data_IF_440077751330
#
_entry.id   IF_440077751330
#
_cell.length_a   1.000
_cell.length_b   1.000
_cell.length_c   1.000
_cell.angle_alpha   90.00
_cell.angle_beta   90.00
_cell.angle_gamma   90.00
#
_symmetry.space_group_name_H-M   'P 1'
#
loop_
_entity.id
_entity.type
_entity.pdbx_description
1 polymer ?
#
# COMPACT_ATOMS: atom_id res chain seq x y z
N UNK A 1 -2.42 -13.20 12.53
CA UNK A 1 -3.13 -13.12 12.97
C UNK A 1 -3.43 -13.68 15.34
N UNK A 2 -2.28 -14.51 15.29
CA UNK A 2 -2.21 -14.79 16.88
C UNK A 2 -1.65 -13.57 17.63
N UNK A 3 -0.88 -12.58 17.02
CA UNK A 3 -0.97 -11.11 18.21
C UNK A 3 -2.00 -10.13 18.06
N UNK A 4 -3.12 -10.32 17.41
CA UNK A 4 -4.10 -9.17 16.98
C UNK A 4 -5.17 -8.83 18.44
N UNK A 5 -5.29 -8.44 18.99
CA UNK A 5 -6.26 -8.19 20.26
C UNK A 5 -7.45 -9.41 19.65
N UNK A 6 -8.37 -9.33 20.65
CA UNK A 6 -9.71 -10.55 21.15
C UNK A 6 -10.41 -9.96 19.95
N UNK A 7 -10.77 -8.36 20.17
CA UNK A 7 -11.73 -8.01 19.26
C UNK A 7 -11.26 -7.98 17.64
N UNK A 8 -10.58 -8.45 17.19
CA UNK A 8 -10.14 -8.40 15.74
C UNK A 8 -10.28 -9.93 14.92
N UNK A 9 -10.36 -10.59 16.08
CA UNK A 9 -10.44 -12.19 16.00
C UNK A 9 -12.25 -12.79 15.61
N UNK A 10 -12.79 -11.65 15.95
CA UNK A 10 -14.38 -11.57 15.21
C UNK A 10 -14.72 -10.78 13.95
N UNK A 11 -13.46 -9.88 13.36
CA UNK A 11 -13.43 -9.79 11.87
C UNK A 11 -13.11 -10.72 10.65
N UNK A 12 -13.68 -11.22 9.83
CA UNK A 12 -13.36 -12.19 8.68
C UNK A 12 -11.63 -11.40 8.41
N UNK A 13 -11.13 -12.52 8.36
CA UNK A 13 -9.34 -12.58 7.91
C UNK A 13 -9.15 -11.97 6.48
N UNK A 14 -10.25 -12.09 5.56
CA UNK A 14 -9.94 -11.63 4.51
C UNK A 14 -9.54 -9.59 4.65
N UNK A 15 -10.44 -9.23 5.80
CA UNK A 15 -10.80 -7.67 5.67
C UNK A 15 -9.38 -7.28 6.22
N UNK A 16 -8.40 -8.26 7.04
CA UNK A 16 -7.46 -8.03 7.90
C UNK A 16 -5.60 -8.39 7.82
N UNK A 17 -6.11 -9.49 6.73
CA UNK A 17 -4.60 -9.92 6.58
C UNK A 17 -4.25 -10.08 5.26
N UNK A 18 -3.39 -9.55 4.43
CA UNK A 18 -2.83 -9.23 2.85
C UNK A 18 -1.37 -9.76 3.12
N UNK A 19 -1.65 -11.29 3.22
CA UNK A 19 0.13 -12.06 2.61
C UNK A 19 0.68 -12.06 4.03
N UNK A 20 1.63 -12.62 3.69
CA UNK A 20 2.71 -12.94 4.87
C UNK A 20 3.42 -11.40 5.43
N UNK A 21 3.57 -10.84 4.96
CA UNK A 21 4.22 -8.78 5.23
C UNK A 21 3.12 -8.21 4.87
N UNK A 22 1.83 -8.23 4.93
CA UNK A 22 0.57 -7.62 4.87
C UNK A 22 0.99 -6.73 3.72
N UNK A 23 1.60 -7.00 2.58
CA UNK A 23 1.99 -6.08 1.13
C UNK A 23 1.12 -6.76 -0.03
N UNK A 24 0.31 -8.07 0.30
CA UNK A 24 0.35 -8.74 -1.41
C UNK A 24 -0.62 -8.06 -1.87
N UNK A 25 -2.19 -7.76 -1.57
CA UNK A 25 -2.81 -6.59 -1.86
C UNK A 25 -2.38 -5.09 -2.55
N UNK A 26 -1.52 -4.37 -1.57
CA UNK A 26 -1.12 -3.09 -1.93
C UNK A 26 -0.21 -3.76 -2.93
N UNK A 27 0.54 -4.26 -3.52
CA UNK A 27 1.58 -4.66 -4.66
C UNK A 27 0.58 -4.67 -5.55
N UNK A 28 -0.35 -5.08 -6.00
CA UNK A 28 -1.55 -5.77 -6.83
C UNK A 28 -2.09 -4.23 -7.24
N UNK A 29 -2.37 -3.07 -6.34
CA UNK A 29 -2.91 -2.14 -6.04
C UNK A 29 -1.94 -1.24 -6.63
N UNK A 30 -0.54 -1.35 -6.75
CA UNK A 30 0.45 -0.60 -6.89
C UNK A 30 0.54 -0.80 -8.55
N UNK A 31 0.73 -1.92 -8.95
CA UNK A 31 0.72 -2.61 -10.22
C UNK A 31 -0.44 -2.23 -11.26
N UNK A 32 -1.34 -1.93 -10.96
CA UNK A 32 -2.57 -1.86 -11.70
C UNK A 32 -3.12 -0.33 -11.59
N UNK A 33 -3.12 0.47 -10.61
CA UNK A 33 -3.88 1.80 -9.92
C UNK A 33 -3.30 2.34 -11.39
N UNK A 34 -2.63 2.73 -11.75
CA UNK A 34 -2.43 3.48 -13.04
C UNK A 34 -3.26 3.24 -14.43
N UNK A 35 -3.89 2.27 -14.75
CA UNK A 35 -4.57 2.48 -15.21
C UNK A 35 -6.05 2.41 -15.01
N UNK A 36 -6.21 2.93 -14.02
CA UNK A 36 -7.63 3.43 -13.53
C UNK A 36 -7.56 4.62 -13.21
N UNK A 37 -6.36 5.26 -12.98
CA UNK A 37 -6.36 7.08 -12.57
C UNK A 37 -6.34 7.60 -13.89
N UNK A 38 -6.49 9.33 -13.55
CA UNK A 38 -7.28 10.01 -14.63
C UNK A 38 -5.48 10.65 -14.70
N UNK A 39 -5.38 11.34 -15.77
CA UNK A 39 -3.83 11.97 -16.12
C UNK A 39 -3.02 12.49 -14.64
N UNK A 40 -3.86 13.70 -13.91
CA UNK A 40 -3.92 14.29 -12.94
C UNK A 40 -3.99 13.23 -11.69
N UNK A 41 -4.44 11.56 -11.70
CA UNK A 41 -4.46 11.44 -10.72
C UNK A 41 -3.87 10.98 -9.52
N UNK A 42 -4.28 10.66 -8.58
CA UNK A 42 -3.70 10.45 -6.87
C UNK A 42 -4.03 8.65 -5.95
N UNK A 43 -3.27 8.22 -6.41
CA UNK A 43 -3.52 7.19 -5.34
C UNK A 43 -2.73 7.40 -3.47
N UNK A 44 -3.80 7.20 -3.08
CA UNK A 44 -3.62 7.06 -1.29
C UNK A 44 -4.19 6.02 -1.16
N UNK A 45 -3.19 5.33 -0.27
CA UNK A 45 -3.16 4.12 0.49
C UNK A 45 -2.85 3.45 1.81
N UNK A 46 -3.45 3.40 2.93
CA UNK A 46 -3.09 3.16 4.04
C UNK A 46 -2.39 1.47 3.97
N UNK A 47 -1.39 1.43 4.73
CA UNK A 47 -0.60 0.37 4.99
C UNK A 47 0.05 -0.46 6.63
N UNK A 48 -0.44 0.88 6.96
CA UNK A 48 -0.29 1.12 9.22
C UNK A 48 1.35 0.69 9.28
N UNK A 49 1.70 -0.33 9.98
CA UNK A 49 2.53 -1.08 10.10
C UNK A 49 3.52 -2.12 9.06
N UNK A 50 2.87 -1.87 7.85
CA UNK A 50 3.58 -2.75 6.85
C UNK A 50 4.47 -1.64 6.16
N UNK A 51 4.27 0.20 6.19
CA UNK A 51 5.40 1.04 5.89
C UNK A 51 6.85 0.92 6.20
N UNK A 52 7.17 -0.09 7.14
CA UNK A 52 8.84 -0.16 6.68
C UNK A 52 8.92 -1.21 5.77
N UNK A 53 8.30 -1.97 5.81
CA UNK A 53 8.84 -3.46 4.79
C UNK A 53 8.05 -2.92 3.23
N UNK A 54 7.70 -1.07 2.94
CA UNK A 54 7.33 -1.01 1.93
C UNK A 54 8.33 -0.11 1.53
N UNK A 55 9.05 0.80 2.46
CA UNK A 55 10.48 1.55 2.51
C UNK A 55 11.65 0.26 2.12
N UNK A 56 11.37 -0.41 2.93
CA UNK A 56 12.98 -1.15 2.40
C UNK A 56 13.05 -1.74 1.59
N UNK A 57 11.73 -2.45 1.06
CA UNK A 57 11.96 -3.21 -0.65
C UNK A 57 11.66 -2.46 -1.71
N UNK A 58 11.25 -1.09 -1.42
CA UNK A 58 10.67 -0.05 -2.78
C UNK A 58 11.81 1.12 -2.30
N UNK A 59 12.75 1.56 -1.66
CA UNK A 59 13.47 2.76 -1.55
C UNK A 59 13.75 3.31 -2.85
N UNK A 60 13.60 3.21 -4.27
CA UNK A 60 13.13 3.83 -5.14
C UNK A 60 11.83 4.59 -5.28
N UNK A 61 11.09 3.95 -4.93
CA UNK A 61 9.86 4.58 -5.13
C UNK A 61 9.67 5.63 -4.36
N UNK A 62 9.31 6.63 -5.01
CA UNK A 62 8.97 8.19 -4.53
C UNK A 62 7.75 8.21 -3.27
N UNK A 63 7.22 7.13 -2.52
CA UNK A 63 6.41 7.37 -1.44
C UNK A 63 6.31 8.84 -0.76
N UNK A 64 5.37 9.81 -0.97
CA UNK A 64 4.79 10.86 0.00
C UNK A 64 3.86 10.23 1.31
N UNK A 65 4.77 9.80 2.32
CA UNK A 65 4.05 9.28 3.52
C UNK A 65 3.54 10.79 3.92
N UNK A 66 2.00 10.78 4.34
CA UNK A 66 1.14 11.86 5.09
C UNK A 66 1.58 11.76 6.19
N UNK A 67 1.20 13.02 7.20
CA UNK A 67 1.11 13.23 8.24
C UNK A 67 -0.56 13.54 8.54
N UNK A 68 -0.55 13.18 9.93
CA UNK A 68 -1.87 13.33 10.46
C UNK A 68 -1.88 14.05 11.56
N UNK A 69 -3.14 14.86 12.02
CA UNK A 69 -3.16 15.93 12.99
C UNK A 69 -3.34 14.97 14.26
N UNK A 70 -4.26 13.99 14.19
CA UNK A 70 -4.94 13.95 15.40
C UNK A 70 -3.67 12.16 15.08
N UNK A 71 -2.74 11.53 15.06
CA UNK A 71 -1.97 10.44 14.79
C UNK A 71 -2.38 9.62 14.07
N UNK A 72 -1.69 8.62 13.86
CA UNK A 72 -2.16 7.67 12.64
C UNK A 72 -0.76 7.96 11.36
N UNK A 73 -0.35 6.60 11.05
CA UNK A 73 1.10 6.56 10.14
C UNK A 73 0.90 5.62 8.93
N UNK A 74 1.69 5.52 8.20
CA UNK A 74 1.85 4.20 6.77
C UNK A 74 0.26 4.85 5.80
N UNK A 75 0.28 5.70 5.87
CA UNK A 75 -0.69 6.28 4.60
C UNK A 75 0.54 7.24 3.78
N UNK A 76 0.34 6.04 2.26
CA UNK A 76 1.20 7.38 1.57
C UNK A 76 -0.01 7.71 0.15
N UNK A 77 1.10 8.84 -0.26
CA UNK A 77 0.63 9.44 -1.49
C UNK A 77 1.23 8.68 -2.80
N UNK A 78 1.02 8.80 -3.93
CA UNK A 78 1.71 8.52 -5.57
C UNK A 78 0.89 9.19 -6.31
N UNK A 79 1.26 9.56 -7.61
CA UNK A 79 0.80 10.35 -8.54
C UNK A 79 0.61 9.37 -9.26
N UNK A 80 -0.22 9.45 -10.54
CA UNK A 80 -0.19 8.25 -11.58
C UNK A 80 1.35 8.47 -12.29
N UNK A 81 1.50 9.45 -12.61
CA UNK A 81 3.15 9.51 -12.92
C UNK A 81 3.90 8.97 -12.42
N UNK A 82 4.13 8.82 -10.93
CA UNK A 82 5.10 8.40 -10.21
C UNK A 82 4.90 6.68 -9.90
N UNK A 83 3.86 6.50 -10.49
CA UNK A 83 2.97 5.00 -10.47
C UNK A 83 3.46 4.46 -11.56
N UNK A 84 3.75 4.93 -12.82
CA UNK A 84 3.95 4.88 -14.41
C UNK A 84 5.46 4.77 -14.51
N UNK A 85 5.98 5.56 -13.65
CA UNK A 85 7.85 5.57 -13.10
C UNK A 85 7.77 4.43 -12.38
N UNK A 86 7.20 3.89 -11.55
CA UNK A 86 7.80 2.49 -10.84
C UNK A 86 7.21 1.09 -11.20
N UNK A 87 6.29 1.84 -12.10
CA UNK A 87 6.08 0.21 -13.01
C UNK A 87 6.61 -1.26 -12.88
N UNK A 88 7.86 -0.93 -13.00
CA UNK A 88 9.20 -2.22 -13.69
C UNK A 88 8.68 -3.07 -11.83
N UNK A 89 9.06 -2.17 -11.01
CA UNK A 89 8.92 -3.01 -9.38
C UNK A 89 7.73 -3.50 -9.48
N UNK A 90 6.74 -3.51 -10.26
CA UNK A 90 5.21 -4.02 -9.86
C UNK A 90 4.58 -5.02 -11.12
N UNK A 91 5.62 -5.00 -12.02
CA UNK A 91 5.10 -5.47 -13.20
C UNK A 91 4.71 -7.14 -13.53
N UNK A 92 4.84 -7.88 -12.25
CA UNK A 92 4.77 -9.23 -12.06
C UNK A 92 3.33 -9.18 -10.78
N UNK A 93 2.70 -8.32 -10.45
CA UNK A 93 1.79 -8.03 -9.96
C UNK A 93 0.46 -7.53 -10.93
N UNK A 94 0.61 -7.20 -12.27
CA UNK A 94 -0.38 -7.03 -13.20
C UNK A 94 -0.98 -7.65 -13.43
N UNK A 95 -2.23 -7.54 -13.91
CA UNK A 95 -3.31 -8.47 -13.94
C UNK A 95 -3.39 -9.33 -15.56
#
# INVERSE_FOLDING_TARGET
>A
MSDLPNEYRHEPELGLASGTDGLKLTRRILGNAADYLADDGVLICEVGNSMVHLMEQYPDVPFTWLEFDNGGDGVFMLTKEQLLAAREHFAIYKD
#
